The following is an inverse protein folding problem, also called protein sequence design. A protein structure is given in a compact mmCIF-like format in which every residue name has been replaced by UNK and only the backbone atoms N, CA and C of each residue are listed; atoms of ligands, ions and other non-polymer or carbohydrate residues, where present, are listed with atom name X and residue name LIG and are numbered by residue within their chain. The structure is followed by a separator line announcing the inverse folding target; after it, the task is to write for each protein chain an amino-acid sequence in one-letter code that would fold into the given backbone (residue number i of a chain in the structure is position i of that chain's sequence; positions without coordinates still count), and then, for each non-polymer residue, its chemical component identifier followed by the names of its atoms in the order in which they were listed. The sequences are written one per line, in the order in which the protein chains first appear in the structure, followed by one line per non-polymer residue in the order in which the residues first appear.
data_IF_499620117808
#
_entry.id   IF_499620117808
#
_cell.length_a   1.000
_cell.length_b   1.000
_cell.length_c   1.000
_cell.angle_alpha   90.00
_cell.angle_beta   90.00
_cell.angle_gamma   90.00
#
_symmetry.space_group_name_H-M   'P 1'
#
loop_
_entity.id
_entity.type
_entity.pdbx_description
1 polymer ?
#
# COMPACT_ATOMS: atom_id res chain seq x y z
N UNK A 1 39.48 55.11 56.42
CA UNK A 1 38.84 55.24 57.42
C UNK A 1 37.97 54.39 58.02
N UNK A 2 38.35 53.66 59.04
CA UNK A 2 37.27 52.59 59.48
C UNK A 2 36.01 52.66 60.02
N UNK A 3 34.88 52.82 59.71
CA UNK A 3 34.19 52.18 60.95
C UNK A 3 32.96 51.47 60.94
N UNK A 4 32.60 49.70 61.26
CA UNK A 4 31.76 48.70 61.93
C UNK A 4 30.92 49.66 62.64
N UNK A 5 29.73 49.42 62.41
CA UNK A 5 28.43 48.89 63.46
C UNK A 5 27.62 48.41 62.98
N UNK A 6 27.03 46.82 62.88
CA UNK A 6 26.68 45.82 64.04
C UNK A 6 24.85 46.60 64.83
N UNK A 7 24.32 45.59 64.07
CA UNK A 7 22.70 45.51 64.93
C UNK A 7 21.55 45.91 64.72
N UNK A 8 20.41 45.08 64.52
CA UNK A 8 19.66 44.34 65.22
C UNK A 8 18.52 43.58 64.10
N UNK A 9 18.04 42.38 64.77
CA UNK A 9 16.65 41.70 64.19
C UNK A 9 15.57 42.39 64.67
N UNK A 10 14.45 41.94 63.47
CA UNK A 10 12.91 42.14 64.04
C UNK A 10 11.96 41.39 62.48
N UNK A 11 11.81 40.14 63.51
CA UNK A 11 10.85 39.24 62.92
C UNK A 11 9.63 40.14 62.70
N UNK A 12 9.04 40.08 61.49
CA UNK A 12 7.56 39.72 61.57
C UNK A 12 7.01 39.35 60.37
N UNK A 13 6.53 38.02 60.62
CA UNK A 13 5.66 36.93 59.41
C UNK A 13 5.15 37.67 58.76
N UNK A 14 5.37 36.93 57.44
CA UNK A 14 4.79 37.70 55.97
C UNK A 14 4.97 36.45 54.74
N UNK A 15 3.96 35.51 54.79
CA UNK A 15 3.64 34.26 54.00
C UNK A 15 3.72 34.84 52.77
N UNK A 16 4.57 35.00 52.26
CA UNK A 16 4.71 35.02 50.37
C UNK A 16 4.72 33.34 49.90
N UNK A 17 3.65 32.69 49.47
CA UNK A 17 3.12 32.25 48.64
C UNK A 17 3.86 32.10 47.24
N UNK A 18 5.13 31.71 47.02
CA UNK A 18 5.22 31.60 45.84
C UNK A 18 4.25 30.80 44.60
N UNK A 19 3.70 31.16 43.77
CA UNK A 19 2.93 30.52 43.12
C UNK A 19 4.10 30.16 41.97
N UNK A 20 3.97 29.13 41.62
CA UNK A 20 5.14 28.27 40.60
C UNK A 20 4.24 29.02 39.04
N UNK A 21 4.94 29.65 38.43
CA UNK A 21 4.61 29.64 37.11
C UNK A 21 4.75 28.50 36.47
N UNK A 22 3.31 28.20 36.26
CA UNK A 22 3.13 27.14 34.94
C UNK A 22 3.58 27.40 33.71
N UNK A 23 4.89 27.07 33.41
CA UNK A 23 5.52 26.83 31.90
C UNK A 23 4.63 25.52 31.44
N UNK A 24 3.56 25.97 30.59
CA UNK A 24 3.42 24.57 29.80
C UNK A 24 4.15 23.86 29.13
N UNK A 25 4.17 22.43 29.52
CA UNK A 25 4.96 21.75 28.54
C UNK A 25 4.81 22.07 26.92
N UNK A 26 5.85 22.70 26.32
CA UNK A 26 6.15 22.75 24.96
C UNK A 26 5.90 21.26 24.75
N UNK A 27 4.90 20.48 24.15
CA UNK A 27 4.75 19.60 23.57
C UNK A 27 6.08 19.26 22.40
N UNK A 28 7.22 18.87 22.48
CA UNK A 28 8.28 18.02 21.81
C UNK A 28 7.12 17.55 20.94
N UNK A 29 7.69 17.90 19.56
CA UNK A 29 7.26 17.15 18.68
C UNK A 29 8.06 15.87 18.62
N UNK A 30 7.45 14.55 18.90
CA UNK A 30 7.92 13.30 18.65
C UNK A 30 8.28 13.45 17.39
N UNK A 31 9.23 13.50 16.67
CA UNK A 31 10.55 13.45 15.72
C UNK A 31 10.00 11.77 15.41
N UNK A 32 9.29 10.92 14.73
CA UNK A 32 8.79 9.89 14.68
C UNK A 32 10.37 9.09 14.24
N UNK A 33 11.33 8.95 14.80
CA UNK A 33 12.42 8.54 15.28
C UNK A 33 11.54 6.81 14.97
N UNK A 34 11.50 6.32 13.60
CA UNK A 34 11.20 4.80 13.43
C UNK A 34 13.05 4.25 13.88
N UNK A 35 12.45 3.70 14.95
CA UNK A 35 13.18 2.83 15.72
C UNK A 35 13.17 1.33 14.50
N UNK A 36 14.79 1.75 13.58
CA UNK A 36 15.13 0.25 13.12
C UNK A 36 14.67 -0.82 14.50
N UNK A 37 13.65 -1.70 14.36
CA UNK A 37 13.73 -2.75 15.16
C UNK A 37 14.88 -3.68 14.61
N UNK A 38 15.96 -3.69 15.44
CA UNK A 38 16.92 -5.15 14.96
C UNK A 38 16.16 -6.92 15.14
N UNK A 39 15.72 -7.01 13.95
CA UNK A 39 15.20 -8.30 14.10
C UNK A 39 16.02 -9.16 14.14
N UNK A 40 15.84 -9.88 15.21
CA UNK A 40 16.97 -11.61 15.32
C UNK A 40 16.06 -12.13 15.24
N UNK A 41 16.15 -12.61 13.78
CA UNK A 41 15.41 -13.92 13.69
C UNK A 41 15.76 -14.55 12.77
N UNK A 42 15.83 -16.36 12.87
CA UNK A 42 16.50 -17.62 12.21
C UNK A 42 16.59 -17.34 10.83
N UNK A 43 18.00 -16.96 10.16
CA UNK A 43 18.13 -16.49 8.88
C UNK A 43 18.12 -18.11 8.09
N UNK A 44 17.66 -18.34 7.31
CA UNK A 44 17.79 -19.44 6.85
C UNK A 44 18.67 -19.06 5.51
N UNK A 45 19.84 -19.26 5.25
CA UNK A 45 21.52 -19.67 4.22
C UNK A 45 20.99 -19.98 3.02
N UNK A 46 20.48 -19.52 1.96
CA UNK A 46 20.92 -20.16 0.48
C UNK A 46 22.36 -20.54 0.49
N UNK A 47 22.82 -21.39 0.36
CA UNK A 47 24.69 -22.05 0.30
C UNK A 47 24.96 -21.84 -1.26
N UNK A 48 25.54 -21.01 -1.86
CA UNK A 48 26.25 -21.17 -3.35
C UNK A 48 26.85 -22.39 -3.05
N UNK A 49 26.99 -23.27 -4.48
CA UNK A 49 27.44 -23.63 -4.99
C UNK A 49 28.85 -23.34 -4.87
N UNK A 50 30.05 -24.19 -4.63
CA UNK A 50 31.58 -23.36 -4.45
C UNK A 50 31.88 -23.16 -6.31
N UNK A 51 31.28 -23.40 -7.25
CA UNK A 51 31.92 -23.55 -8.67
C UNK A 51 31.67 -22.23 -9.14
N UNK A 52 30.92 -21.18 -8.56
CA UNK A 52 30.22 -20.22 -8.97
C UNK A 52 30.56 -18.67 -8.53
N UNK A 53 31.85 -18.44 -8.11
CA UNK A 53 32.32 -17.05 -7.66
C UNK A 53 32.99 -16.64 -9.03
N UNK A 54 32.19 -16.36 -10.15
CA UNK A 54 32.58 -16.16 -11.15
C UNK A 54 31.50 -15.96 -11.86
N UNK A 55 30.58 -15.03 -11.35
CA UNK A 55 29.37 -14.81 -12.00
C UNK A 55 29.16 -13.37 -12.78
N UNK A 56 30.15 -12.73 -12.99
CA UNK A 56 30.69 -11.33 -13.53
C UNK A 56 29.78 -10.82 -14.98
N UNK A 57 29.03 -11.67 -15.45
CA UNK A 57 28.67 -11.63 -16.55
C UNK A 57 26.63 -12.68 -16.79
N UNK A 58 26.36 -11.84 -17.73
CA UNK A 58 24.98 -12.74 -17.48
C UNK A 58 25.03 -13.68 -17.53
N UNK A 59 25.36 -14.64 -19.10
CA UNK A 59 25.71 -15.83 -18.85
C UNK A 59 26.06 -17.04 -17.86
N UNK A 60 27.06 -16.24 -17.02
CA UNK A 60 27.65 -16.92 -15.59
C UNK A 60 26.64 -16.81 -14.41
N UNK A 61 25.56 -15.99 -14.79
CA UNK A 61 24.53 -15.55 -13.47
C UNK A 61 24.55 -16.65 -12.90
N UNK A 62 24.75 -16.46 -11.50
CA UNK A 62 24.10 -17.90 -10.60
C UNK A 62 23.13 -17.70 -10.11
N UNK A 63 22.44 -19.04 -10.11
CA UNK A 63 20.85 -19.28 -9.48
C UNK A 63 20.29 -18.85 -8.52
N UNK A 64 19.43 -18.09 -8.46
CA UNK A 64 18.73 -18.06 -7.02
C UNK A 64 17.44 -18.92 -7.09
N UNK A 65 17.12 -19.40 -6.48
CA UNK A 65 16.20 -19.84 -6.27
C UNK A 65 14.82 -19.46 -5.44
N UNK A 66 14.03 -18.22 -5.82
CA UNK A 66 12.79 -17.34 -4.80
C UNK A 66 11.85 -19.03 -4.65
N UNK A 67 11.88 -19.35 -3.06
CA UNK A 67 11.11 -20.05 -2.72
C UNK A 67 9.79 -19.58 -3.05
N UNK A 68 8.65 -20.41 -3.59
CA UNK A 68 7.09 -20.46 -3.60
C UNK A 68 6.70 -20.11 -2.23
N UNK A 69 7.53 -19.85 -1.39
CA UNK A 69 6.64 -19.49 -0.35
C UNK A 69 7.03 -18.09 0.26
N UNK A 70 7.16 -17.00 -0.31
CA UNK A 70 7.24 -15.55 -0.03
C UNK A 70 6.64 -15.23 1.55
N UNK A 71 5.66 -15.76 2.16
CA UNK A 71 5.16 -15.84 3.34
C UNK A 71 6.20 -16.37 4.39
N UNK A 72 7.10 -17.15 4.06
CA UNK A 72 8.08 -17.67 5.16
C UNK A 72 9.18 -15.82 4.94
N UNK A 73 9.03 -15.20 5.54
CA UNK A 73 9.96 -14.76 6.07
C UNK A 73 11.45 -14.66 6.03
N UNK A 74 12.14 -14.49 5.13
CA UNK A 74 13.24 -14.04 4.80
C UNK A 74 14.46 -15.20 4.37
N UNK A 75 13.59 -15.96 3.24
CA UNK A 75 15.04 -16.54 2.47
C UNK A 75 15.91 -15.14 1.65
N UNK A 76 16.86 -15.29 2.13
CA UNK A 76 18.30 -13.88 1.25
C UNK A 76 19.62 -15.06 0.73
N UNK A 77 19.98 -14.42 -0.31
CA UNK A 77 21.51 -14.55 -1.10
C UNK A 77 22.15 -13.59 -0.68
N UNK A 78 23.25 -14.17 0.04
CA UNK A 78 24.99 -13.02 0.27
C UNK A 78 26.03 -13.41 -0.54
N UNK A 79 25.80 -12.20 -1.15
CA UNK A 79 27.29 -11.75 -2.24
C UNK A 79 28.17 -10.89 -1.62
N UNK A 80 29.45 -11.21 -2.11
CA UNK A 80 30.58 -9.74 -2.05
C UNK A 80 31.01 -9.25 -3.32
N UNK A 81 31.04 -7.78 -3.71
CA UNK A 81 31.84 -7.72 -4.25
C UNK A 81 33.13 -7.14 -3.75
N UNK A 82 34.01 -7.83 -4.62
CA UNK A 82 35.88 -7.44 -4.38
C UNK A 82 36.53 -6.11 -4.51
N UNK A 83 35.79 -5.76 -5.86
CA UNK A 83 36.27 -4.76 -6.68
C UNK A 83 35.37 -3.73 -7.30
N UNK A 84 35.47 -2.63 -7.87
CA UNK A 84 34.67 -1.96 -8.80
C UNK A 84 34.45 -2.52 -10.29
N UNK A 85 34.99 -3.48 -10.72
CA UNK A 85 34.78 -4.19 -11.97
C UNK A 85 33.96 -6.06 -11.40
N UNK A 86 33.66 -5.98 -10.55
CA UNK A 86 33.35 -6.97 -9.61
C UNK A 86 31.80 -6.93 -10.05
N UNK A 87 31.09 -7.81 -10.69
CA UNK A 87 29.21 -7.37 -10.99
C UNK A 87 29.08 -8.55 -11.13
N UNK A 88 28.32 -9.27 -9.89
CA UNK A 88 27.56 -9.89 -9.28
C UNK A 88 26.18 -10.19 -10.30
N UNK A 89 25.67 -10.85 -11.29
CA UNK A 89 25.22 -11.66 -11.73
C UNK A 89 24.64 -12.59 -11.26
N UNK A 90 22.84 -12.36 -11.24
CA UNK A 90 21.98 -13.64 -10.40
C UNK A 90 20.67 -14.14 -11.39
N UNK A 91 20.45 -15.31 -11.94
CA UNK A 91 19.30 -15.70 -12.60
C UNK A 91 18.41 -16.24 -11.47
N UNK A 92 17.08 -15.61 -11.69
CA UNK A 92 15.76 -16.64 -11.62
C UNK A 92 14.37 -16.36 -12.42
N UNK A 93 13.68 -17.40 -12.28
CA UNK A 93 12.23 -17.71 -12.83
C UNK A 93 11.20 -16.95 -12.37
N UNK A 94 11.15 -15.95 -12.37
CA UNK A 94 9.62 -15.32 -11.80
C UNK A 94 8.19 -16.46 -12.20
N UNK A 95 7.35 -16.77 -11.38
CA UNK A 95 5.94 -17.33 -11.87
C UNK A 95 5.28 -16.63 -10.96
N UNK A 96 3.70 -16.68 -11.63
CA UNK A 96 2.55 -15.94 -11.58
C UNK A 96 1.96 -16.21 -10.02
N UNK A 97 2.91 -17.89 -9.86
CA UNK A 97 2.37 -18.33 -8.41
C UNK A 97 2.94 -17.86 -7.06
N UNK A 98 4.07 -16.82 -7.83
CA UNK A 98 4.95 -16.10 -6.43
C UNK A 98 4.25 -14.77 -6.28
N UNK A 99 4.02 -14.81 -4.47
CA UNK A 99 2.96 -13.16 -4.22
C UNK A 99 1.85 -13.23 -4.57
N UNK A 100 2.04 -12.18 -5.11
CA UNK A 100 0.40 -11.66 -5.79
C UNK A 100 0.17 -11.64 -7.54
N UNK A 101 0.90 -12.63 -8.29
CA UNK A 101 0.30 -12.64 -9.78
C UNK A 101 1.98 -12.64 -10.26
N UNK A 102 2.84 -13.01 -8.94
CA UNK A 102 4.61 -12.67 -9.39
C UNK A 102 4.82 -11.55 -9.14
N UNK A 103 4.15 -10.55 -8.38
CA UNK A 103 4.54 -9.29 -7.58
C UNK A 103 4.60 -9.65 -6.32
N UNK A 104 6.33 -8.87 -6.40
CA UNK A 104 7.10 -9.10 -4.96
C UNK A 104 8.09 -7.99 -5.13
N UNK A 105 8.76 -7.77 -3.85
CA UNK A 105 10.22 -6.73 -4.14
C UNK A 105 11.74 -7.91 -3.81
N UNK A 106 12.51 -7.37 -4.94
CA UNK A 106 13.68 -7.93 -4.78
C UNK A 106 14.39 -6.36 -3.89
N UNK A 107 15.19 -7.00 -2.96
CA UNK A 107 15.40 -5.58 -2.26
C UNK A 107 17.47 -5.95 -2.15
N UNK A 108 18.22 -5.11 -2.11
CA UNK A 108 19.78 -4.85 -1.52
C UNK A 108 19.86 -5.23 -0.48
N UNK A 109 20.03 -5.70 0.60
CA UNK A 109 20.49 -5.00 2.23
C UNK A 109 21.44 -5.09 2.40
N UNK A 110 22.01 -4.57 3.52
CA UNK A 110 23.41 -5.04 4.45
C UNK A 110 24.59 -4.32 3.74
N UNK A 111 24.35 -3.39 3.13
CA UNK A 111 25.58 -2.96 2.78
C UNK A 111 25.93 -1.75 3.79
N UNK A 112 27.30 -1.86 3.94
CA UNK A 112 28.20 -1.60 4.39
C UNK A 112 28.52 -0.03 4.54
N UNK A 113 28.59 0.89 5.57
CA UNK A 113 28.69 2.11 4.99
C UNK A 113 30.01 2.60 4.88
N UNK A 114 30.50 3.11 3.59
CA UNK A 114 31.41 3.30 2.64
C UNK A 114 31.48 2.59 1.30
N UNK A 115 30.46 1.98 1.09
CA UNK A 115 30.07 1.05 -0.10
C UNK A 115 28.68 1.63 -0.16
N UNK A 116 28.35 1.82 -1.95
CA UNK A 116 27.57 2.04 -2.51
C UNK A 116 27.35 0.95 -3.93
N UNK A 117 26.37 0.36 -3.46
CA UNK A 117 25.92 -0.81 -4.40
C UNK A 117 24.34 -0.83 -4.94
N UNK A 118 24.61 -0.55 -6.12
CA UNK A 118 23.18 -0.74 -6.82
C UNK A 118 22.65 -1.70 -7.60
N UNK A 119 20.96 -1.92 -8.00
CA UNK A 119 20.26 -2.87 -8.21
C UNK A 119 19.99 -2.73 -9.37
N UNK A 120 20.53 -3.82 -10.37
CA UNK A 120 19.29 -3.57 -12.07
C UNK A 120 18.81 -4.83 -12.71
N UNK A 121 17.61 -4.98 -12.66
CA UNK A 121 16.70 -6.38 -13.43
C UNK A 121 16.68 -5.84 -14.98
N UNK A 122 17.20 -6.94 -15.50
CA UNK A 122 17.02 -7.19 -17.06
C UNK A 122 16.16 -8.41 -17.45
N UNK A 123 15.61 -8.84 -18.40
CA UNK A 123 14.90 -9.76 -18.90
C UNK A 123 15.94 -10.61 -19.86
N UNK A 124 15.29 -11.76 -19.74
CA UNK A 124 16.27 -12.67 -20.67
C UNK A 124 17.13 -12.45 -22.12
N UNK A 125 16.49 -11.35 -22.73
CA UNK A 125 16.85 -11.04 -23.56
C UNK A 125 18.19 -9.71 -23.44
N UNK A 126 18.53 -9.84 -22.28
CA UNK A 126 19.39 -8.37 -21.41
C UNK A 126 18.91 -7.21 -21.39
N UNK A 127 17.19 -7.00 -21.67
CA UNK A 127 17.25 -5.86 -21.49
C UNK A 127 16.66 -5.22 -20.32
N UNK A 128 16.85 -3.67 -20.03
CA UNK A 128 16.93 -3.35 -18.72
C UNK A 128 15.63 -3.42 -18.26
N UNK A 129 14.78 -3.91 -17.43
CA UNK A 129 13.27 -3.97 -16.99
C UNK A 129 13.04 -2.95 -15.63
N UNK A 130 14.33 -2.88 -15.24
CA UNK A 130 13.75 -1.95 -13.95
C UNK A 130 15.41 -1.74 -13.07
N UNK A 131 15.20 -0.40 -12.15
CA UNK A 131 16.53 -0.37 -11.45
C UNK A 131 16.18 0.28 -10.38
N UNK A 132 17.45 0.28 -8.91
CA UNK A 132 17.15 1.21 -7.98
C UNK A 132 18.59 1.41 -8.24
N UNK A 133 19.03 2.57 -8.12
CA UNK A 133 20.32 3.45 -7.87
C UNK A 133 20.80 4.69 -6.90
N UNK A 134 20.04 4.27 -5.61
CA UNK A 134 20.63 5.41 -4.59
C UNK A 134 21.72 5.65 -4.56
N UNK A 135 22.00 6.55 -3.41
CA UNK A 135 22.82 6.95 -2.81
C UNK A 135 24.24 6.48 -1.23
N UNK A 136 25.01 6.26 -1.55
CA UNK A 136 25.62 5.49 -0.29
C UNK A 136 25.12 4.37 -0.21
N UNK A 137 25.13 3.58 1.27
CA UNK A 137 24.69 2.32 1.86
C UNK A 137 22.99 2.54 1.93
N UNK A 138 22.13 2.94 1.53
CA UNK A 138 20.85 3.16 1.34
C UNK A 138 20.62 1.52 0.43
N UNK A 139 19.47 1.16 1.06
CA UNK A 139 18.89 -0.17 1.06
C UNK A 139 18.31 -0.09 -0.71
N UNK A 140 18.73 -0.94 -1.97
CA UNK A 140 17.93 -0.97 -2.89
C UNK A 140 17.07 -1.46 -3.23
N UNK A 141 15.40 -1.07 -3.77
CA UNK A 141 14.50 -2.02 -4.26
C UNK A 141 14.09 -1.74 -5.40
N UNK A 142 13.59 -3.18 -6.07
CA UNK A 142 13.01 -3.34 -7.26
C UNK A 142 11.74 -3.98 -7.04
N UNK A 143 10.80 -3.18 -7.70
CA UNK A 143 9.39 -4.26 -7.59
C UNK A 143 8.96 -4.69 -9.08
N UNK A 144 8.85 -6.23 -8.51
CA UNK A 144 8.26 -6.81 -9.66
C UNK A 144 7.27 -6.71 -10.45
N UNK A 145 7.23 -6.57 -11.86
CA UNK A 145 6.09 -5.94 -12.71
C UNK A 145 5.55 -7.04 -12.62
N UNK A 146 3.65 -7.45 -12.88
CA UNK A 146 2.84 -8.37 -12.89
C UNK A 146 3.12 -8.85 -13.95
N UNK A 147 3.06 -10.73 -13.91
CA UNK A 147 3.51 -11.58 -14.60
C UNK A 147 2.10 -12.36 -15.13
N UNK A 148 1.79 -12.95 -16.58
CA UNK A 148 0.28 -13.26 -16.86
C UNK A 148 1.42 -15.10 -17.26
N UNK A 149 2.77 -15.37 -17.30
CA UNK A 149 3.32 -16.82 -16.96
C UNK A 149 4.63 -16.56 -16.74
N UNK A 150 4.91 -17.99 -16.69
CA UNK A 150 7.10 -17.72 -15.52
C UNK A 150 7.55 -17.08 -16.76
N UNK A 151 8.20 -16.69 -16.32
CA UNK A 151 9.83 -15.28 -17.15
C UNK A 151 10.61 -15.62 -16.16
N UNK A 152 11.77 -15.79 -16.69
CA UNK A 152 13.20 -15.48 -16.97
C UNK A 152 13.78 -14.16 -16.41
N UNK A 153 14.58 -14.14 -15.37
CA UNK A 153 15.18 -12.46 -14.99
C UNK A 153 16.72 -12.44 -14.72
N UNK A 154 17.26 -11.96 -14.73
CA UNK A 154 18.44 -11.59 -14.33
C UNK A 154 18.82 -10.26 -14.28
N UNK A 155 19.78 -10.29 -12.08
CA UNK A 155 19.31 -9.86 -11.24
C UNK A 155 21.18 -9.01 -11.19
N UNK A 156 21.18 -7.83 -11.57
CA UNK A 156 23.19 -7.39 -11.42
C UNK A 156 23.29 -6.43 -10.24
N UNK A 157 24.68 -6.87 -9.58
CA UNK A 157 25.03 -5.77 -8.48
C UNK A 157 25.76 -5.01 -8.96
N UNK A 158 25.82 -3.91 -8.83
CA UNK A 158 26.94 -3.03 -8.86
C UNK A 158 27.67 -2.06 -8.35
N UNK A 159 28.67 -2.57 -8.17
CA UNK A 159 29.23 -0.98 -7.33
C UNK A 159 29.07 -0.24 -8.00
N UNK A 160 29.28 1.15 -6.96
CA UNK A 160 29.65 2.33 -7.55
C UNK A 160 30.38 3.31 -6.32
N UNK A 161 30.43 2.95 -5.62
CA UNK A 161 31.54 2.77 -4.44
C UNK A 161 31.72 1.87 -3.37
N UNK A 162 33.25 2.13 -3.12
CA UNK A 162 33.90 0.53 -2.54
C UNK A 162 35.19 1.58 -1.43
N UNK A 163 34.70 2.03 -0.76
CA UNK A 163 35.57 2.79 0.31
C UNK A 163 35.60 2.01 1.82
N UNK A 164 35.07 0.56 1.69
CA UNK A 164 35.00 0.04 2.97
C UNK A 164 35.99 -1.33 2.20
N UNK A 165 36.90 -1.49 2.88
CA UNK A 165 37.82 -2.60 2.52
C UNK A 165 37.78 -3.83 3.22
N UNK A 166 36.70 -3.59 4.58
CA UNK A 166 36.66 -4.77 5.47
C UNK A 166 35.74 -5.48 5.30
N UNK A 167 34.82 -4.77 4.73
CA UNK A 167 33.33 -5.36 4.39
C UNK A 167 32.44 -4.77 3.26
N UNK A 168 32.61 -5.78 1.99
CA UNK A 168 32.00 -5.42 0.46
C UNK A 168 30.73 -6.36 0.44
N UNK A 169 30.56 -7.05 1.72
CA UNK A 169 29.23 -7.58 1.33
C UNK A 169 27.77 -7.27 1.23
N UNK A 170 26.94 -7.89 0.59
CA UNK A 170 25.84 -7.58 0.30
C UNK A 170 24.67 -8.90 0.37
N UNK A 171 23.31 -8.20 0.72
CA UNK A 171 22.04 -9.62 0.97
C UNK A 171 21.41 -8.97 -0.24
N UNK A 172 20.21 -9.95 -0.79
CA UNK A 172 19.50 -9.88 -1.89
C UNK A 172 18.57 -10.66 -0.99
N UNK A 173 16.99 -9.45 -0.96
CA UNK A 173 16.05 -10.57 -0.14
C UNK A 173 14.77 -10.17 -1.12
N UNK A 174 14.15 -11.33 -1.60
CA UNK A 174 12.89 -11.43 -2.12
C UNK A 174 11.73 -11.60 -1.24
N UNK A 175 10.84 -10.56 -1.09
CA UNK A 175 10.24 -9.81 -0.12
C UNK A 175 8.45 -10.00 -0.84
N UNK A 176 7.49 -10.48 -0.13
CA UNK A 176 6.51 -9.97 -0.13
C UNK A 176 6.16 -8.29 0.04
N UNK A 177 5.57 -8.05 -0.94
CA UNK A 177 5.78 -6.60 -1.42
C UNK A 177 4.05 -6.41 -1.15
N UNK A 178 3.11 -7.03 -2.24
CA UNK A 178 2.09 -6.88 -2.10
C UNK A 178 1.00 -7.32 -1.33
N UNK A 179 0.55 -5.93 -0.25
CA UNK A 179 -0.68 -6.06 0.79
C UNK A 179 -1.89 -6.60 0.40
N UNK A 180 -3.04 -7.04 0.51
CA UNK A 180 -4.87 -6.88 0.39
C UNK A 180 -5.30 -6.54 1.40
N UNK A 181 -6.02 -5.56 1.14
CA UNK A 181 -6.99 -4.76 2.50
C UNK A 181 -8.13 -4.57 1.66
N UNK A 182 -9.40 -4.30 2.80
CA UNK A 182 -10.21 -3.64 2.73
C UNK A 182 -10.47 -2.13 3.15
N UNK A 183 -11.23 -1.94 2.30
CA UNK A 183 -11.93 0.06 2.79
C UNK A 183 -13.97 -0.32 2.37
N UNK A 184 -14.36 -0.41 3.84
CA UNK A 184 -15.89 0.09 3.59
C UNK A 184 -16.05 1.80 3.42
N UNK A 185 -16.91 2.15 2.67
CA UNK A 185 -17.00 3.47 2.75
C UNK A 185 -18.71 3.58 2.99
N UNK A 186 -19.44 4.51 3.80
CA UNK A 186 -20.86 4.54 4.07
C UNK A 186 -20.98 5.77 2.85
N UNK A 187 -22.27 5.21 1.72
CA UNK A 187 -22.73 6.44 1.03
C UNK A 187 -23.96 6.86 2.00
N UNK A 188 -24.26 8.36 1.77
CA UNK A 188 -25.46 8.56 2.05
C UNK A 188 -26.74 7.81 1.10
N UNK A 189 -27.73 7.18 2.08
CA UNK A 189 -28.52 6.61 1.13
C UNK A 189 -29.22 7.35 0.56
N UNK A 190 -29.58 6.40 -1.06
CA UNK A 190 -30.12 7.59 -1.96
C UNK A 190 -32.08 7.04 -1.17
N UNK A 191 -32.57 8.40 -1.06
CA UNK A 191 -34.15 8.92 -0.95
C UNK A 191 -34.83 8.92 -2.13
N UNK A 192 -35.16 7.73 -2.56
CA UNK A 192 -36.07 8.59 -3.78
C UNK A 192 -37.21 9.10 -3.39
N UNK A 193 -37.55 10.22 -3.44
CA UNK A 193 -39.23 10.81 -3.13
C UNK A 193 -39.59 11.13 -4.60
N UNK A 194 -40.21 10.03 -5.65
CA UNK A 194 -40.00 10.39 -6.75
C UNK A 194 -41.57 10.75 -7.13
N UNK A 195 -42.06 12.16 -7.10
CA UNK A 195 -43.49 12.64 -8.16
C UNK A 195 -42.87 12.80 -9.65
N UNK A 196 -42.34 11.60 -10.28
CA UNK A 196 -42.41 12.44 -11.55
C UNK A 196 -40.89 12.33 -12.34
N UNK A 197 -39.85 12.44 -11.50
CA UNK A 197 -38.68 12.61 -12.12
C UNK A 197 -37.57 11.48 -11.65
N UNK A 198 -36.97 10.85 -13.02
CA UNK A 198 -35.69 9.42 -12.43
C UNK A 198 -34.62 10.41 -12.11
N UNK A 199 -33.99 11.05 -11.27
CA UNK A 199 -32.67 11.83 -10.84
C UNK A 199 -32.29 11.09 -9.18
N UNK A 200 -31.45 9.76 -9.61
CA UNK A 200 -31.22 9.38 -8.31
C UNK A 200 -29.69 10.01 -7.64
N UNK A 201 -30.05 10.59 -6.86
CA UNK A 201 -29.10 10.96 -5.73
C UNK A 201 -27.67 10.49 -5.84
N UNK A 202 -26.67 10.86 -6.73
CA UNK A 202 -24.89 10.33 -6.50
C UNK A 202 -24.63 10.60 -5.36
N UNK A 203 -24.62 8.85 -4.53
CA UNK A 203 -23.51 9.08 -3.91
C UNK A 203 -21.93 8.75 -4.15
N UNK A 204 -21.44 9.73 -4.00
CA UNK A 204 -20.04 9.85 -4.00
C UNK A 204 -19.35 9.27 -3.06
N UNK A 205 -17.80 8.17 -3.07
CA UNK A 205 -17.38 7.88 -2.07
C UNK A 205 -15.90 8.12 -2.27
N UNK A 206 -15.48 8.97 -1.22
CA UNK A 206 -14.07 9.25 -0.64
C UNK A 206 -13.10 8.23 -1.13
N UNK A 207 -12.39 8.16 -1.76
CA UNK A 207 -11.08 7.17 -1.68
C UNK A 207 -9.57 7.86 -1.34
N UNK A 208 -9.61 8.98 -0.84
CA UNK A 208 -8.00 9.86 -0.95
C UNK A 208 -7.27 9.06 0.27
N UNK A 209 -8.00 8.63 1.11
CA UNK A 209 -7.01 7.40 1.84
C UNK A 209 -6.26 6.52 1.39
N UNK A 210 -6.70 5.95 0.02
CA UNK A 210 -5.88 4.54 -0.59
C UNK A 210 -4.77 4.93 -0.74
N UNK A 211 -3.83 4.00 -0.63
CA UNK A 211 -2.39 4.16 -1.11
C UNK A 211 -2.55 4.41 -2.71
N UNK A 212 -1.18 5.46 -2.74
CA UNK A 212 -1.60 5.90 -4.98
C UNK A 212 -1.35 4.76 -5.51
N UNK A 213 -0.57 4.07 -5.03
CA UNK A 213 -0.82 2.80 -6.30
C UNK A 213 -1.69 1.29 -6.03
N UNK A 214 -2.71 1.56 -5.31
CA UNK A 214 -3.82 0.68 -4.77
C UNK A 214 -4.59 0.28 -6.05
N UNK A 215 -4.71 -0.78 -6.14
CA UNK A 215 -5.82 -0.77 -7.48
C UNK A 215 -6.78 -1.90 -6.82
N UNK A 216 -8.31 -1.63 -7.32
CA UNK A 216 -9.40 -2.31 -6.50
C UNK A 216 -9.01 -3.93 -7.17
N UNK A 217 -8.93 -4.97 -6.59
CA UNK A 217 -9.29 -5.82 -6.74
C UNK A 217 -10.82 -7.00 -6.48
N UNK A 218 -11.27 -6.33 -6.25
CA UNK A 218 -13.09 -6.44 -5.77
C UNK A 218 -13.81 -5.21 -5.30
N UNK A 219 -15.10 -5.47 -5.66
CA UNK A 219 -16.57 -4.74 -5.06
C UNK A 219 -17.53 -5.31 -4.71
N UNK A 220 -18.40 -5.05 -3.30
CA UNK A 220 -19.48 -5.19 -3.16
C UNK A 220 -19.99 -4.11 -2.72
N UNK A 221 -21.35 -4.29 -3.23
CA UNK A 221 -22.62 -3.27 -2.41
C UNK A 221 -23.19 -3.52 -1.45
N UNK A 222 -23.60 -3.05 -0.35
CA UNK A 222 -24.96 -3.75 0.56
C UNK A 222 -25.46 -2.27 1.00
N UNK A 223 -26.80 -3.04 0.92
CA UNK A 223 -27.59 -1.49 1.87
C UNK A 223 -29.21 -2.28 2.32
N UNK A 224 -29.53 -1.93 3.03
CA UNK A 224 -30.81 -2.53 3.68
C UNK A 224 -32.10 -1.89 2.79
N UNK A 225 -32.97 -2.60 2.47
CA UNK A 225 -34.28 -2.31 1.99
C UNK A 225 -34.93 -1.46 3.09
N UNK A 226 -35.67 -0.66 2.65
CA UNK A 226 -36.25 0.48 3.74
C UNK A 226 -38.08 0.36 3.29
N UNK A 227 -38.98 1.78 3.67
CA UNK A 227 -40.25 1.24 2.98
C UNK A 227 -39.97 1.49 1.45
N UNK A 228 -40.88 0.56 0.67
CA UNK A 228 -41.08 0.65 -0.67
C UNK A 228 -42.65 0.03 -1.62
N UNK A 229 -42.84 0.62 -2.32
CA UNK A 229 -43.68 0.33 -2.80
C UNK A 229 -43.30 -0.21 -4.27
N UNK A 230 -42.24 0.09 -5.07
CA UNK A 230 -41.77 -0.15 -5.97
C UNK A 230 -40.91 -1.81 -6.41
N UNK A 231 -40.63 -2.02 -7.18
CA UNK A 231 -39.93 -3.07 -7.67
C UNK A 231 -38.90 -3.51 -8.83
N UNK A 232 -38.02 -4.29 -9.11
CA UNK A 232 -37.33 -4.35 -10.11
C UNK A 232 -35.91 -3.09 -10.22
N UNK A 233 -35.69 -3.50 -8.53
CA UNK A 233 -34.38 -2.13 -8.26
C UNK A 233 -33.07 -2.51 -8.65
N UNK A 234 -32.16 -1.85 -9.47
CA UNK A 234 -31.13 -1.88 -9.47
C UNK A 234 -30.08 -0.64 -9.52
N UNK A 235 -29.35 -0.97 -8.45
CA UNK A 235 -28.08 0.05 -8.61
C UNK A 235 -27.36 0.04 -9.88
N UNK A 236 -26.55 1.38 -10.05
CA UNK A 236 -25.77 1.46 -11.02
C UNK A 236 -24.24 2.06 -10.38
N UNK A 237 -23.49 1.14 -10.50
CA UNK A 237 -22.39 1.44 -10.21
C UNK A 237 -21.03 1.81 -10.93
N UNK A 238 -20.67 3.10 -10.76
CA UNK A 238 -20.26 4.17 -12.00
C UNK A 238 -18.54 4.50 -11.39
N UNK A 239 -17.93 4.46 -12.18
CA UNK A 239 -16.20 4.86 -12.29
C UNK A 239 -15.66 5.86 -13.35
N UNK A 240 -15.14 7.07 -13.43
CA UNK A 240 -14.77 7.79 -14.20
C UNK A 240 -14.01 6.95 -15.52
N UNK A 241 -13.12 5.87 -15.16
CA UNK A 241 -12.33 5.43 -15.80
C UNK A 241 -12.48 3.51 -15.96
N UNK A 242 -13.26 3.16 -14.73
CA UNK A 242 -13.79 1.80 -14.84
C UNK A 242 -15.09 1.56 -15.90
N UNK A 243 -15.98 2.48 -15.81
CA UNK A 243 -17.04 2.34 -16.63
C UNK A 243 -18.46 2.46 -15.56
N UNK A 244 -19.39 1.57 -16.39
CA UNK A 244 -20.94 1.94 -15.74
C UNK A 244 -21.26 0.45 -15.54
N UNK A 245 -21.82 -0.45 -14.14
CA UNK A 245 -22.35 -1.57 -14.26
C UNK A 245 -23.89 -1.25 -13.56
N UNK A 246 -25.01 -2.49 -14.17
CA UNK A 246 -26.19 -2.17 -13.30
C UNK A 246 -25.88 -3.64 -12.82
N UNK A 247 -26.30 -3.63 -11.34
CA UNK A 247 -26.32 -5.01 -10.87
C UNK A 247 -27.91 -4.79 -9.91
N UNK A 248 -28.42 -6.06 -10.49
CA UNK A 248 -30.00 -6.02 -9.80
C UNK A 248 -29.60 -6.34 -8.42
N UNK A 249 -30.66 -5.41 -7.77
CA UNK A 249 -30.94 -5.69 -5.72
C UNK A 249 -32.26 -6.26 -5.60
N UNK A 250 -31.64 -7.23 -4.45
CA UNK A 250 -32.98 -7.90 -3.80
C UNK A 250 -32.86 -7.32 -2.32
N UNK A 251 -32.83 -6.25 -1.83
CA UNK A 251 -32.71 -6.09 -0.68
C UNK A 251 -31.46 -6.60 0.10
N UNK A 252 -29.97 -6.78 -0.51
CA UNK A 252 -29.11 -7.49 0.35
C UNK A 252 -27.67 -6.85 -0.30
N UNK A 253 -26.67 -7.91 0.69
CA UNK A 253 -25.48 -7.28 -0.15
C UNK A 253 -25.49 -7.94 -1.76
N UNK A 254 -24.63 -7.24 -2.86
CA UNK A 254 -24.56 -7.75 -3.63
C UNK A 254 -22.85 -7.58 -4.06
N UNK A 255 -22.21 -8.81 -4.78
CA UNK A 255 -20.66 -8.52 -5.59
C UNK A 255 -20.68 -8.27 -6.72
N UNK A 256 -20.28 -7.13 -7.05
CA UNK A 256 -19.72 -6.54 -8.26
C UNK A 256 -18.64 -7.10 -8.93
N UNK A 257 -18.86 -8.19 -9.05
CA UNK A 257 -17.68 -9.09 -9.90
C UNK A 257 -17.46 -8.87 -11.59
N UNK A 258 -18.37 -8.25 -11.99
CA UNK A 258 -18.25 -8.07 -13.46
C UNK A 258 -17.47 -6.86 -13.66
N UNK A 259 -17.76 -5.77 -12.44
CA UNK A 259 -16.85 -4.84 -12.37
C UNK A 259 -15.43 -4.69 -12.74
N UNK A 260 -14.77 -4.27 -14.00
CA UNK A 260 -13.07 -4.62 -14.65
C UNK A 260 -12.04 -4.32 -13.65
N UNK A 261 -11.99 -4.79 -12.69
CA UNK A 261 -11.49 -3.75 -11.54
C UNK A 261 -9.76 -3.82 -11.73
N UNK A 262 -9.31 -4.56 -12.51
CA UNK A 262 -8.16 -5.00 -12.80
C UNK A 262 -7.16 -3.63 -13.76
N UNK A 263 -7.94 -2.95 -14.13
CA UNK A 263 -7.78 -1.40 -14.42
C UNK A 263 -8.12 -0.29 -13.85
N UNK A 264 -8.87 -0.15 -12.94
CA UNK A 264 -9.36 1.37 -12.08
C UNK A 264 -8.07 1.42 -11.16
N UNK A 265 -7.53 2.58 -11.01
CA UNK A 265 -6.96 3.26 -9.79
C UNK A 265 -7.74 3.45 -9.14
N UNK A 266 -7.32 3.20 -7.92
CA UNK A 266 -8.30 2.96 -6.51
C UNK A 266 -8.29 4.31 -6.22
N UNK A 267 -7.84 5.55 -6.11
CA UNK A 267 -8.53 6.67 -6.01
C UNK A 267 -9.12 7.38 -7.54
N UNK A 268 -9.48 6.46 -8.03
CA UNK A 268 -10.58 7.04 -9.07
C UNK A 268 -12.02 6.79 -8.36
N UNK A 269 -13.10 8.22 -9.03
CA UNK A 269 -14.04 8.96 -8.17
C UNK A 269 -15.44 7.51 -8.66
N UNK A 270 -15.89 6.65 -7.41
CA UNK A 270 -16.78 5.91 -7.86
C UNK A 270 -18.58 6.79 -7.45
N UNK A 271 -19.63 6.13 -8.40
CA UNK A 271 -20.60 6.61 -7.93
C UNK A 271 -21.44 5.83 -8.00
N UNK A 272 -22.39 5.62 -6.71
CA UNK A 272 -23.63 4.80 -7.06
C UNK A 272 -25.32 5.42 -7.07
N UNK A 273 -25.76 5.08 -8.49
CA UNK A 273 -26.87 5.61 -8.25
C UNK A 273 -27.91 4.06 -8.54
N UNK A 274 -29.23 4.49 -8.10
CA UNK A 274 -30.20 3.62 -7.76
C UNK A 274 -31.53 3.88 -8.45
N UNK A 275 -32.26 2.45 -9.40
CA UNK A 275 -33.33 3.20 -9.91
C UNK A 275 -34.27 1.80 -9.77
N UNK A 276 -35.58 2.21 -10.00
CA UNK A 276 -36.47 1.07 -9.66
C UNK A 276 -37.73 1.30 -10.21
N UNK A 277 -38.72 0.31 -10.96
CA UNK A 277 -39.90 0.97 -11.27
C UNK A 277 -41.42 1.06 -10.38
N UNK A 278 -42.05 2.05 -10.85
CA UNK A 278 -42.78 2.82 -9.39
C UNK A 278 -43.75 2.12 -10.31
N UNK A 279 -45.20 1.34 -9.15
CA UNK A 279 -46.25 1.35 -9.61
C UNK A 279 -47.39 2.73 -9.69
N UNK A 280 -47.97 2.84 -10.99
CA UNK A 280 -48.97 3.63 -10.71
C UNK A 280 -49.97 3.49 -10.19
N UNK A 281 -50.19 4.55 -9.36
CA UNK A 281 -51.65 4.35 -8.73
C UNK A 281 -52.96 6.23 -9.41
N UNK A 282 -54.04 5.44 -9.21
CA UNK A 282 -54.90 6.51 -9.64
C UNK A 282 -55.65 7.43 -8.40
N UNK A 283 -55.18 8.26 -8.65
CA UNK A 283 -55.48 9.75 -7.16
C UNK A 283 -55.82 10.90 -8.03
N UNK A 284 -57.50 10.90 -7.75
CA UNK A 284 -58.03 12.32 -8.25
C UNK A 284 -58.77 12.47 -9.88
N UNK A 285 -58.63 10.76 -10.47
CA UNK A 285 -58.79 10.88 -11.79
C UNK A 285 -57.93 10.86 -12.15
N UNK A 286 -56.36 10.67 -11.71
CA UNK A 286 -55.15 10.58 -12.86
C UNK A 286 -54.82 10.00 -12.40
N UNK A 287 -53.63 8.90 -13.41
CA UNK A 287 -52.78 7.90 -13.34
C UNK A 287 -51.37 8.18 -12.77
N UNK A 288 -50.93 8.35 -11.21
CA UNK A 288 -49.87 9.02 -11.27
C UNK A 288 -49.00 7.99 -10.49
N UNK A 289 -47.73 8.32 -10.99
CA UNK A 289 -46.29 7.14 -10.58
C UNK A 289 -46.20 7.23 -9.15
N UNK A 290 -46.53 6.71 -8.37
CA UNK A 290 -45.86 6.80 -6.95
C UNK A 290 -44.54 5.92 -6.28
N UNK A 291 -43.84 6.17 -6.81
CA UNK A 291 -42.22 5.71 -6.27
C UNK A 291 -41.80 6.38 -4.92
N UNK A 292 -42.07 5.37 -3.42
CA UNK A 292 -41.29 5.65 -2.40
C UNK A 292 -40.54 4.73 -2.36
N UNK A 293 -38.80 5.03 -2.03
CA UNK A 293 -38.14 4.47 -2.04
C UNK A 293 -37.19 4.98 -0.80
N UNK A 294 -37.13 4.06 -0.16
CA UNK A 294 -36.44 4.39 1.28
C UNK A 294 -34.96 3.28 1.05
N UNK A 295 -34.19 3.18 1.50
CA UNK A 295 -32.79 2.54 0.79
C UNK A 295 -32.02 3.11 2.44
N UNK A 296 -31.53 2.34 3.37
CA UNK A 296 -30.73 2.59 4.32
C UNK A 296 -29.28 1.60 4.34
N UNK A 297 -29.00 2.46 5.38
CA UNK A 297 -26.94 1.54 5.32
C UNK A 297 -26.52 1.19 3.86
N UNK A 298 -26.28 2.76 2.88
CA UNK A 298 -25.85 2.09 2.02
C UNK A 298 -24.03 1.91 2.32
N UNK A 299 -23.34 0.88 1.65
CA UNK A 299 -22.01 0.38 1.87
C UNK A 299 -21.83 -0.01 0.65
N UNK A 300 -20.59 0.66 -0.06
CA UNK A 300 -19.70 0.13 -1.30
C UNK A 300 -18.16 -0.44 0.15
N UNK A 301 -18.04 -1.68 -0.43
CA UNK A 301 -16.81 -2.22 0.18
C UNK A 301 -15.91 -2.39 -1.59
N UNK A 302 -14.55 -1.97 -1.02
CA UNK A 302 -13.68 -2.05 -1.37
C UNK A 302 -12.66 -3.40 -1.29
N UNK A 303 -12.41 -4.21 -2.19
CA UNK A 303 -11.28 -4.83 -1.76
C UNK A 303 -9.98 -4.83 -3.05
N UNK A 304 -9.10 -4.15 -2.32
CA UNK A 304 -8.07 -3.67 -3.16
C UNK A 304 -6.46 -4.12 -2.81
N UNK A 305 -5.50 -4.11 -3.25
CA UNK A 305 -4.10 -4.51 -3.54
C UNK A 305 -3.65 -3.13 -3.38
N UNK A 306 -1.99 -3.56 -3.10
CA UNK A 306 -1.17 -2.05 -3.05
C UNK A 306 -0.19 -2.63 -2.81
N UNK A 307 1.38 -1.92 -3.37
CA UNK A 307 2.64 -2.42 -3.12
C UNK A 307 3.08 -1.67 -1.53
N UNK A 308 3.08 -2.25 -0.46
CA UNK A 308 3.31 -2.06 0.83
C UNK A 308 5.02 -1.34 0.83
N UNK A 309 5.89 -1.48 -0.19
CA UNK A 309 7.45 -0.76 -0.24
C UNK A 309 7.85 0.22 -1.39
N UNK A 310 6.57 0.34 -1.64
CA UNK A 310 6.37 1.78 -2.53
C UNK A 310 7.23 3.37 -1.83
N UNK A 311 6.50 3.24 -0.87
CA UNK A 311 7.43 4.75 -0.28
C UNK A 311 8.86 4.52 0.36
N UNK A 312 9.35 3.28 0.17
CA UNK A 312 11.07 3.15 0.94
C UNK A 312 11.69 3.19 -0.44
#
# INVERSE_FOLDING_TARGET
MFKKKIGILLLTTGLFIATPLFQSPAQASEASTKQTKNYTEELEHLYPDSDYANNDTMEKAQLIEPSLYLNKSYLYHEGSISSMNDIDFHHFTNSKFFGADGRFSIKLVNVKSGNDFDLYLYDKNGTLVSSSVRTYNENEIIHMPKIAASTDYYLAVKPKQLLNEEDKKYRIVFNKSIEKETLKRYGSPPTLNSLNEAGSPNSNFDLSSLPQDAVVTGLSLEADKGVTNAHSYVFTVSSLKGGTVNVPWKGQKVDISSYKTSQVPAKDRFFVSFNAIEFPQFIGGRLIKVGVVSIKNLRLTFEYEYNRDLNY
#
